data_IF_677652976226
#
_entry.id   IF_677652976226
#
_cell.length_a   1.000
_cell.length_b   1.000
_cell.length_c   1.000
_cell.angle_alpha   90.00
_cell.angle_beta   90.00
_cell.angle_gamma   90.00
#
_symmetry.space_group_name_H-M   'P 1'
#
loop_
_entity.id
_entity.type
_entity.pdbx_description
1 polymer ?
#
# COMPACT_ATOMS: atom_id res chain seq x y z
N UNK A 1 -1.74 47.64 -35.88
CA UNK A 1 -0.67 47.23 -36.68
C UNK A 1 0.59 48.88 -36.67
N UNK A 2 1.47 48.39 -36.39
CA UNK A 2 2.40 48.99 -35.91
C UNK A 2 3.96 48.56 -36.97
N UNK A 3 4.03 49.87 -37.83
CA UNK A 3 4.96 50.02 -39.13
C UNK A 3 6.15 50.68 -38.93
N UNK A 4 7.52 49.86 -38.55
CA UNK A 4 8.69 50.62 -38.77
C UNK A 4 9.85 50.21 -39.85
N UNK A 5 10.06 51.65 -40.54
CA UNK A 5 11.43 51.18 -41.34
C UNK A 5 12.74 51.14 -40.76
N UNK A 6 13.17 50.67 -41.12
CA UNK A 6 14.84 50.37 -40.17
C UNK A 6 16.01 50.18 -41.27
N UNK A 7 16.76 50.85 -40.76
CA UNK A 7 18.40 50.67 -41.61
C UNK A 7 18.88 49.07 -41.27
N UNK A 8 19.27 48.30 -41.65
CA UNK A 8 20.42 47.64 -41.54
C UNK A 8 21.40 48.48 -41.39
N UNK A 9 22.41 48.11 -40.40
CA UNK A 9 23.43 48.97 -40.17
C UNK A 9 24.95 48.09 -40.17
N UNK A 10 24.68 46.84 -39.44
CA UNK A 10 25.93 46.38 -39.45
C UNK A 10 25.26 44.69 -39.50
N UNK A 11 26.08 43.81 -39.98
CA UNK A 11 25.53 42.32 -40.14
C UNK A 11 26.37 41.46 -40.00
N UNK A 12 26.68 40.42 -38.68
CA UNK A 12 27.37 39.83 -38.20
C UNK A 12 27.17 38.29 -38.27
N UNK A 13 27.80 37.45 -37.96
CA UNK A 13 27.04 35.53 -37.51
C UNK A 13 26.39 35.69 -36.31
N UNK A 14 25.31 36.09 -37.17
CA UNK A 14 23.76 35.43 -35.49
C UNK A 14 23.18 36.61 -34.80
N UNK A 15 23.64 38.13 -35.44
CA UNK A 15 23.42 39.11 -34.99
C UNK A 15 23.62 40.22 -35.97
N UNK A 16 22.04 41.01 -36.67
CA UNK A 16 21.98 42.67 -37.04
C UNK A 16 22.01 43.29 -36.49
N UNK A 17 22.44 45.09 -36.62
CA UNK A 17 22.02 45.27 -36.05
C UNK A 17 21.54 46.82 -36.72
N UNK A 18 20.25 46.99 -36.68
CA UNK A 18 19.20 47.93 -37.19
C UNK A 18 18.95 49.05 -36.52
N UNK A 19 18.64 50.29 -37.61
CA UNK A 19 18.60 51.48 -36.92
C UNK A 19 17.47 52.61 -37.11
N UNK A 20 16.67 52.77 -36.65
CA UNK A 20 15.13 53.55 -36.66
C UNK A 20 15.91 54.76 -37.49
N UNK A 21 15.17 55.65 -37.80
CA UNK A 21 14.85 56.76 -38.31
C UNK A 21 15.00 57.95 -37.01
N UNK A 22 14.81 57.60 -35.87
CA UNK A 22 14.93 58.40 -34.58
C UNK A 22 16.57 58.30 -33.94
N UNK A 23 17.78 57.63 -34.94
CA UNK A 23 18.55 56.85 -34.16
C UNK A 23 18.90 55.64 -33.15
N UNK A 24 17.86 55.21 -32.82
CA UNK A 24 17.77 54.83 -31.95
C UNK A 24 18.30 52.92 -32.80
N UNK A 25 18.96 52.14 -32.19
CA UNK A 25 19.71 51.32 -32.10
C UNK A 25 18.91 49.59 -31.32
N UNK A 26 18.69 48.15 -32.63
CA UNK A 26 17.91 47.51 -31.98
C UNK A 26 18.74 46.26 -32.69
N UNK A 27 19.04 45.51 -31.68
CA UNK A 27 19.97 44.36 -31.61
C UNK A 27 18.78 42.95 -32.35
N UNK A 28 19.30 42.48 -33.70
CA UNK A 28 18.40 41.47 -33.98
C UNK A 28 18.86 40.55 -34.27
N UNK A 29 18.23 39.27 -33.90
CA UNK A 29 19.06 37.84 -34.57
C UNK A 29 18.67 37.91 -36.52
N UNK A 30 20.04 37.74 -36.49
CA UNK A 30 20.56 38.04 -37.92
C UNK A 30 19.58 36.65 -39.01
N UNK A 31 19.31 35.45 -38.32
CA UNK A 31 18.68 34.73 -39.06
C UNK A 31 16.92 34.70 -39.16
N UNK A 32 16.25 36.04 -38.08
CA UNK A 32 15.46 36.00 -38.82
C UNK A 32 15.02 37.16 -39.59
N UNK A 33 15.92 37.71 -40.56
CA UNK A 33 15.93 38.80 -41.68
C UNK A 33 15.85 37.70 -43.15
N UNK A 34 14.95 38.98 -44.02
CA UNK A 34 15.26 38.28 -45.14
C UNK A 34 16.67 37.44 -45.80
N UNK A 35 16.55 36.66 -46.45
CA UNK A 35 18.02 36.18 -46.64
C UNK A 35 18.48 36.95 -48.32
N UNK A 36 18.24 38.19 -48.56
CA UNK A 36 18.57 39.02 -49.62
C UNK A 36 19.62 40.35 -48.74
N UNK A 37 19.00 40.41 -47.44
CA UNK A 37 19.56 41.79 -46.57
C UNK A 37 21.09 41.92 -46.36
N UNK A 38 21.52 42.92 -46.42
CA UNK A 38 22.89 43.53 -47.05
C UNK A 38 22.81 44.70 -45.65
N UNK A 39 24.19 44.48 -45.27
CA UNK A 39 24.35 46.10 -44.72
C UNK A 39 24.01 47.91 -45.74
N UNK A 40 22.88 48.14 -45.36
CA UNK A 40 22.65 49.73 -45.78
C UNK A 40 21.19 49.63 -46.24
N UNK A 41 21.12 48.17 -46.12
CA UNK A 41 18.83 47.45 -46.70
C UNK A 41 18.68 48.45 -46.14
N UNK A 42 17.28 48.93 -46.60
CA UNK A 42 15.72 49.18 -45.61
C UNK A 42 14.93 48.46 -45.58
N UNK A 43 14.56 47.51 -44.57
CA UNK A 43 13.79 46.60 -44.13
C UNK A 43 12.29 46.95 -43.49
N UNK A 44 11.02 47.05 -43.46
CA UNK A 44 9.93 47.15 -42.85
C UNK A 44 9.51 46.30 -42.03
N UNK A 45 9.20 46.43 -40.67
CA UNK A 45 9.20 45.34 -39.57
C UNK A 45 7.94 45.93 -39.17
N UNK A 46 6.63 45.22 -39.46
CA UNK A 46 5.41 45.20 -39.13
C UNK A 46 5.24 44.59 -37.93
N UNK A 47 5.08 45.01 -36.72
CA UNK A 47 4.50 44.16 -35.99
C UNK A 47 3.13 44.18 -35.22
N UNK A 48 2.44 42.79 -35.14
CA UNK A 48 1.47 42.69 -34.92
C UNK A 48 0.92 41.53 -33.75
N UNK A 49 0.13 41.90 -32.94
CA UNK A 49 -0.18 41.30 -31.54
C UNK A 49 -1.49 40.07 -32.27
N UNK A 50 -0.70 39.14 -32.23
CA UNK A 50 -1.50 38.05 -32.75
C UNK A 50 -1.99 36.90 -31.64
N UNK A 51 -3.80 38.15 -31.09
CA UNK A 51 -4.67 37.66 -30.49
C UNK A 51 -5.27 36.18 -29.91
N UNK A 52 -4.56 35.78 -31.36
CA UNK A 52 -5.20 33.95 -31.52
C UNK A 52 -4.37 32.91 -30.93
N UNK A 53 -3.58 33.70 -30.97
CA UNK A 53 -2.18 32.13 -30.50
C UNK A 53 -2.00 33.40 -29.19
N UNK A 54 -2.01 33.75 -28.55
CA UNK A 54 -2.31 34.56 -27.35
C UNK A 54 -3.13 33.11 -26.64
N UNK A 55 -4.63 33.09 -27.32
CA UNK A 55 -6.03 32.81 -26.78
C UNK A 55 -5.54 31.17 -26.77
N UNK A 56 -5.09 30.45 -27.65
CA UNK A 56 -4.56 29.19 -28.02
C UNK A 56 -3.58 29.04 -26.91
N UNK A 57 -2.46 29.52 -26.61
CA UNK A 57 -1.19 29.32 -25.55
C UNK A 57 -2.15 29.39 -24.31
N UNK A 58 -3.48 30.48 -24.05
CA UNK A 58 -3.16 30.14 -22.26
C UNK A 58 -4.66 29.02 -22.54
N UNK A 59 -5.50 28.65 -23.32
CA UNK A 59 -5.84 27.74 -23.43
C UNK A 59 -5.21 26.29 -23.34
N UNK A 60 -4.04 26.10 -23.72
CA UNK A 60 -2.98 24.63 -23.80
C UNK A 60 -2.81 24.86 -22.21
N UNK A 61 -2.44 25.99 -21.64
CA UNK A 61 -2.27 26.29 -20.17
C UNK A 61 -2.54 26.17 -19.55
N UNK A 62 -3.54 26.64 -19.57
CA UNK A 62 -5.00 26.00 -18.57
C UNK A 62 -5.65 24.83 -18.41
N UNK A 63 -5.40 24.00 -19.52
CA UNK A 63 -5.73 22.24 -20.22
C UNK A 63 -4.11 21.83 -19.14
N UNK A 64 -3.01 21.94 -19.49
CA UNK A 64 -2.13 21.25 -19.09
C UNK A 64 -2.26 21.64 -17.54
N UNK A 65 -2.18 22.78 -16.49
CA UNK A 65 -2.77 22.85 -15.58
C UNK A 65 -3.68 22.01 -15.11
N UNK A 66 -4.88 22.09 -15.24
CA UNK A 66 -6.30 21.31 -14.98
C UNK A 66 -6.11 19.81 -15.08
N UNK A 67 -5.11 19.13 -15.94
CA UNK A 67 -4.85 18.11 -16.10
C UNK A 67 -3.60 17.36 -14.93
N UNK A 68 -2.89 18.43 -14.32
CA UNK A 68 -2.08 18.62 -13.32
C UNK A 68 -2.58 18.08 -12.32
N UNK A 69 -3.91 19.02 -11.93
CA UNK A 69 -4.35 19.23 -10.56
C UNK A 69 -5.69 18.15 -10.64
N UNK A 70 -5.77 17.51 -11.57
CA UNK A 70 -6.70 16.28 -11.74
C UNK A 70 -5.81 14.60 -11.37
N UNK A 71 -4.84 14.79 -11.28
CA UNK A 71 -3.86 14.05 -11.59
C UNK A 71 -3.12 13.40 -10.22
N UNK A 72 -2.59 14.91 -10.00
CA UNK A 72 -2.12 14.99 -8.77
C UNK A 72 -2.77 15.32 -7.43
N UNK A 73 -3.52 16.61 -7.69
CA UNK A 73 -4.44 17.48 -6.41
C UNK A 73 -5.64 17.33 -6.13
N UNK A 74 -5.97 15.58 -6.78
CA UNK A 74 -7.79 15.44 -6.03
C UNK A 74 -7.71 14.13 -5.18
N UNK A 75 -6.94 13.45 -5.65
CA UNK A 75 -6.84 12.23 -4.52
C UNK A 75 -5.88 12.00 -4.01
N UNK A 76 -5.94 11.57 -2.55
CA UNK A 76 -4.75 11.57 -1.74
C UNK A 76 -5.18 10.25 -1.33
N UNK A 77 -4.32 9.72 -0.72
CA UNK A 77 -4.36 7.98 0.15
C UNK A 77 -5.02 8.19 1.36
N UNK A 78 -6.04 7.18 1.47
CA UNK A 78 -6.84 7.38 2.74
C UNK A 78 -6.02 6.69 4.12
N UNK A 79 -7.00 6.99 5.29
CA UNK A 79 -6.51 6.32 6.26
C UNK A 79 -7.13 4.69 6.22
N UNK A 80 -5.84 3.46 6.54
CA UNK A 80 -6.23 2.56 6.57
C UNK A 80 -6.75 2.33 7.19
N UNK A 81 -7.85 1.05 7.10
CA UNK A 81 -9.15 0.37 8.08
C UNK A 81 -8.60 -1.00 8.47
N UNK A 82 -8.83 -0.99 9.66
CA UNK A 82 -8.20 -2.22 10.02
C UNK A 82 -9.42 -3.12 11.33
N UNK A 83 -9.59 -4.23 10.63
CA UNK A 83 -10.15 -5.23 11.34
C UNK A 83 -9.47 -6.82 12.04
N UNK A 84 -10.34 -7.26 13.00
CA UNK A 84 -9.43 -7.87 13.59
C UNK A 84 -10.36 -9.87 12.64
N UNK A 85 -9.59 -10.16 12.38
CA UNK A 85 -9.26 -11.84 11.47
C UNK A 85 -9.92 -13.01 12.15
N UNK A 86 -8.83 -12.32 13.36
CA UNK A 86 -8.84 -13.95 14.03
C UNK A 86 -8.10 -13.39 15.32
N UNK A 87 -8.63 -14.11 16.90
CA UNK A 87 -8.48 -13.98 18.36
C UNK A 87 -8.01 -15.03 18.86
N UNK A 88 -7.13 -15.29 19.28
CA UNK A 88 -6.50 -16.17 20.28
C UNK A 88 -6.20 -15.95 21.72
N UNK A 89 -6.51 -16.60 22.72
CA UNK A 89 -5.69 -16.36 24.25
C UNK A 89 -4.51 -15.18 24.41
N UNK A 90 -3.05 -15.46 23.61
CA UNK A 90 -2.20 -14.76 23.28
C UNK A 90 -1.83 -14.04 22.37
N UNK A 91 -2.76 -14.16 21.11
CA UNK A 91 -2.66 -13.50 20.13
C UNK A 91 -3.28 -12.64 19.03
N UNK A 92 -3.40 -11.92 18.12
CA UNK A 92 -4.61 -11.39 17.39
C UNK A 92 -4.18 -11.13 15.51
N UNK A 93 -4.65 -11.76 15.01
CA UNK A 93 -4.69 -11.15 13.60
C UNK A 93 -5.51 -10.25 13.08
N UNK A 94 -4.63 -9.60 12.62
CA UNK A 94 -5.34 -8.11 12.06
C UNK A 94 -5.08 -8.04 10.73
N UNK A 95 -6.13 -7.16 10.04
CA UNK A 95 -5.89 -7.28 8.51
C UNK A 95 -6.65 -5.65 8.35
N UNK A 96 -6.24 -5.78 7.03
CA UNK A 96 -6.82 -4.34 6.56
C UNK A 96 -7.57 -4.19 5.19
N UNK A 97 -7.81 -3.51 4.53
CA UNK A 97 -8.49 -3.52 3.33
C UNK A 97 -7.25 -2.99 1.79
N UNK A 98 -7.73 -3.22 1.19
CA UNK A 98 -6.33 -3.09 -0.14
C UNK A 98 -5.70 -1.30 0.39
N UNK A 99 -4.28 -1.05 0.16
CA UNK A 99 -4.41 0.18 0.47
C UNK A 99 -4.39 1.17 -1.03
N UNK A 100 -5.02 2.12 -1.13
CA UNK A 100 -5.14 3.34 -2.13
C UNK A 100 -4.07 4.04 -1.81
N UNK A 101 -2.77 3.76 -2.35
CA UNK A 101 -1.76 4.69 -2.19
C UNK A 101 -1.62 5.72 -3.42
N UNK A 102 -3.01 5.96 -4.26
CA UNK A 102 -2.92 7.08 -5.76
C UNK A 102 -1.43 7.03 -6.21
N UNK A 103 -0.68 8.52 -6.35
CA UNK A 103 0.46 8.87 -6.23
C UNK A 103 1.09 9.08 -5.63
N UNK A 104 0.99 8.44 -4.45
CA UNK A 104 1.78 8.59 -3.61
C UNK A 104 2.58 7.10 -2.72
N UNK A 105 3.76 7.50 -2.62
CA UNK A 105 4.66 6.16 -2.15
C UNK A 105 5.02 5.70 -0.83
N UNK A 106 4.40 4.44 -0.80
CA UNK A 106 4.49 4.39 0.43
C UNK A 106 6.21 4.60 1.33
N UNK A 107 6.44 4.79 2.36
CA UNK A 107 7.32 4.82 3.40
C UNK A 107 7.32 4.00 4.50
N UNK A 108 6.12 4.15 4.86
CA UNK A 108 5.98 2.91 6.10
C UNK A 108 4.50 2.36 6.14
N UNK A 109 4.71 0.61 6.92
CA UNK A 109 2.94 0.75 7.37
C UNK A 109 2.92 -0.04 8.68
N UNK A 110 2.60 0.72 10.02
CA UNK A 110 3.13 0.20 11.18
C UNK A 110 2.18 -0.37 11.91
N UNK A 111 1.69 -1.23 12.88
CA UNK A 111 0.46 -1.49 13.68
C UNK A 111 1.44 -0.88 15.18
N UNK A 112 0.50 -0.90 15.62
CA UNK A 112 0.63 0.03 17.22
C UNK A 112 -0.42 -0.82 18.11
N UNK A 113 0.26 -1.18 19.26
CA UNK A 113 -0.82 -1.90 20.18
C UNK A 113 -0.57 -1.05 21.76
N UNK A 114 -1.53 -0.44 22.45
CA UNK A 114 -1.51 0.59 23.35
C UNK A 114 -0.26 1.61 22.93
N UNK A 115 -0.20 2.42 21.78
CA UNK A 115 0.47 3.27 21.40
C UNK A 115 1.99 2.96 21.77
N UNK A 116 2.23 1.50 21.61
CA UNK A 116 3.70 1.22 21.41
C UNK A 116 3.60 0.33 20.36
N UNK A 117 4.79 0.32 18.76
CA UNK A 117 4.73 -0.16 17.71
C UNK A 117 4.98 -2.01 18.08
N UNK A 118 4.12 -2.54 17.50
CA UNK A 118 3.73 -3.52 17.96
C UNK A 118 4.61 -4.71 16.45
N UNK A 119 4.42 -3.97 15.57
CA UNK A 119 5.14 -4.39 14.16
C UNK A 119 4.85 -3.44 13.13
N UNK A 120 6.26 -3.92 11.99
CA UNK A 120 6.27 -3.19 10.75
C UNK A 120 5.81 -4.14 9.47
N UNK A 121 5.14 -3.96 8.99
CA UNK A 121 4.22 -4.33 7.81
C UNK A 121 5.41 -4.61 6.11
N UNK A 122 6.30 -5.18 5.68
CA UNK A 122 7.03 -4.71 4.61
C UNK A 122 6.37 -4.12 3.56
N UNK A 123 5.18 -5.11 3.07
CA UNK A 123 4.50 -5.61 2.09
C UNK A 123 3.15 -5.51 1.80
N UNK A 124 2.56 -4.12 2.57
CA UNK A 124 1.22 -3.66 3.15
C UNK A 124 0.40 -4.24 1.98
N UNK A 125 0.77 -3.33 0.47
CA UNK A 125 -0.23 -3.73 -0.74
C UNK A 125 -0.33 -5.15 -1.02
N UNK A 126 0.88 -6.10 -1.09
CA UNK A 126 0.58 -7.36 -1.22
C UNK A 126 -0.10 -8.22 -0.38
N UNK A 127 0.32 -8.18 0.75
CA UNK A 127 -0.31 -8.50 2.56
C UNK A 127 -1.34 -7.57 2.47
N UNK A 128 -2.55 -8.28 3.32
CA UNK A 128 -3.37 -7.66 3.90
C UNK A 128 -3.62 -7.69 5.00
N UNK A 129 -2.43 -8.66 6.13
CA UNK A 129 -2.67 -9.27 7.13
C UNK A 129 -1.42 -9.32 7.76
N UNK A 130 -1.55 -9.12 9.22
CA UNK A 130 -0.30 -9.30 10.34
C UNK A 130 -0.78 -10.27 11.72
N UNK A 131 0.21 -10.68 12.36
CA UNK A 131 0.03 -11.47 13.45
C UNK A 131 0.58 -10.69 14.47
N UNK A 132 0.11 -10.15 15.60
CA UNK A 132 0.62 -9.76 17.05
C UNK A 132 0.43 -11.20 18.16
N UNK A 133 1.92 -11.61 18.28
CA UNK A 133 1.76 -12.38 19.12
C UNK A 133 2.28 -11.30 20.65
N UNK A 134 2.10 -12.70 21.50
CA UNK A 134 3.24 -11.94 23.22
C UNK A 134 1.48 -10.86 23.74
N UNK A 135 0.47 -11.41 23.42
CA UNK A 135 -0.44 -10.99 24.28
C UNK A 135 -0.92 -11.63 25.92
N UNK A 136 -1.10 -11.20 26.62
CA UNK A 136 -1.77 -11.47 28.00
C UNK A 136 -3.86 -11.99 27.81
N UNK A 137 -3.66 -13.37 28.28
CA UNK A 137 -5.04 -14.00 28.38
C UNK A 137 -5.76 -12.80 28.95
N UNK A 138 -7.36 -12.98 28.51
CA UNK A 138 -8.55 -11.97 28.75
C UNK A 138 -7.99 -10.30 28.76
N UNK A 139 -7.03 -9.94 28.50
CA UNK A 139 -6.80 -8.28 28.05
C UNK A 139 -7.46 -7.93 27.27
N UNK A 140 -7.88 -6.55 27.02
CA UNK A 140 -8.13 -5.92 26.15
C UNK A 140 -6.97 -4.83 25.79
N UNK A 141 -7.00 -4.54 24.31
CA UNK A 141 -5.84 -3.88 23.91
C UNK A 141 -6.61 -3.26 22.92
N UNK A 142 -5.78 -1.92 22.55
CA UNK A 142 -6.05 -1.29 21.44
C UNK A 142 -5.35 -0.77 20.52
N UNK A 143 -5.50 -1.20 19.43
CA UNK A 143 -4.84 -1.49 18.10
C UNK A 143 -5.14 -0.54 17.09
N UNK A 144 -4.05 0.26 16.60
CA UNK A 144 -4.29 1.29 15.15
C UNK A 144 -2.87 1.18 14.00
N UNK A 145 -3.16 1.48 13.10
CA UNK A 145 -2.34 1.64 12.06
C UNK A 145 -1.85 2.97 11.40
N UNK A 146 -0.58 3.07 11.30
CA UNK A 146 -0.46 4.07 10.62
C UNK A 146 0.29 4.20 9.59
N UNK A 147 0.01 4.80 8.14
CA UNK A 147 0.50 4.34 7.10
C UNK A 147 0.86 6.35 6.60
N UNK A 148 2.48 5.57 6.35
CA UNK A 148 3.58 6.81 6.44
C UNK A 148 3.72 6.74 4.84
N UNK A 149 2.97 7.90 3.86
CA UNK A 149 3.26 8.22 2.57
C UNK A 149 4.67 9.48 2.23
N UNK A 150 4.50 9.36 0.75
CA UNK A 150 4.84 10.91 0.47
C UNK A 150 4.02 11.98 0.39
N UNK A 151 2.73 11.98 0.71
CA UNK A 151 1.74 12.58 0.52
C UNK A 151 1.23 12.98 2.31
N UNK A 152 1.64 11.93 2.87
CA UNK A 152 1.33 12.57 4.96
C UNK A 152 0.95 11.25 5.34
N UNK A 153 1.13 11.30 6.84
CA UNK A 153 0.58 10.14 7.70
C UNK A 153 -0.59 9.89 8.31
N UNK A 154 -0.68 9.14 8.08
CA UNK A 154 -2.48 8.60 7.94
C UNK A 154 -3.07 7.78 8.84
N UNK A 155 -3.52 7.74 10.06
CA UNK A 155 -3.81 7.16 11.13
C UNK A 155 -5.02 6.00 10.74
N UNK A 156 -5.44 4.60 11.36
CA UNK A 156 -6.68 3.76 10.98
C UNK A 156 -7.54 4.63 12.91
N UNK A 157 -8.59 4.11 12.19
CA UNK A 157 -9.31 4.13 13.94
C UNK A 157 -8.93 2.99 14.56
N UNK A 158 -8.57 3.14 15.86
CA UNK A 158 -8.54 2.41 17.24
C UNK A 158 -9.63 1.46 17.23
N UNK A 159 -8.78 0.18 16.90
CA UNK A 159 -9.64 -1.05 16.75
C UNK A 159 -9.54 -1.92 18.46
N UNK A 160 -10.69 -1.79 19.29
CA UNK A 160 -10.06 -2.59 21.02
C UNK A 160 -10.66 -3.91 20.84
N UNK A 161 -9.89 -4.50 21.24
CA UNK A 161 -10.38 -6.16 20.92
C UNK A 161 -9.46 -6.50 22.60
N UNK A 162 -10.16 -7.44 22.97
CA UNK A 162 -10.21 -8.18 24.31
C UNK A 162 -9.63 -9.98 23.87
N UNK A 163 -8.46 -10.21 24.11
CA UNK A 163 -8.30 -11.38 24.03
C UNK A 163 -8.87 -12.73 24.74
N UNK A 164 -9.01 -13.74 24.02
CA UNK A 164 -9.98 -15.13 25.01
C UNK A 164 -9.56 -15.39 25.95
N UNK A 165 -10.59 -15.77 26.64
CA UNK A 165 -10.10 -16.74 28.10
C UNK A 165 -9.72 -18.15 27.56
N UNK A 166 -9.39 -19.02 28.72
CA UNK A 166 -9.11 -20.22 28.63
C UNK A 166 -9.89 -21.17 28.04
N UNK A 167 -11.06 -20.95 28.07
CA UNK A 167 -12.39 -21.50 28.20
C UNK A 167 -13.17 -21.38 26.78
N UNK A 168 -12.68 -20.26 26.02
CA UNK A 168 -12.85 -20.26 24.81
C UNK A 168 -11.79 -20.47 23.54
N UNK A 169 -12.45 -21.26 22.87
CA UNK A 169 -12.28 -22.06 22.17
C UNK A 169 -12.17 -21.37 20.76
N UNK A 170 -13.17 -20.46 20.29
CA UNK A 170 -13.06 -20.33 19.00
C UNK A 170 -12.34 -19.08 18.49
N UNK A 171 -11.18 -18.90 18.92
CA UNK A 171 -9.92 -18.66 17.91
C UNK A 171 -9.23 -20.14 17.52
N UNK A 172 -9.62 -21.08 17.56
CA UNK A 172 -8.98 -21.93 17.31
C UNK A 172 -9.19 -22.11 15.88
N UNK A 173 -7.90 -22.33 15.21
CA UNK A 173 -8.12 -22.35 13.56
C UNK A 173 -7.32 -23.41 13.10
N UNK A 174 -7.48 -24.81 12.47
CA UNK A 174 -6.84 -25.82 13.00
C UNK A 174 -6.14 -26.40 10.99
N UNK A 175 -5.16 -26.63 11.28
CA UNK A 175 -4.96 -27.17 10.00
C UNK A 175 -4.39 -28.96 10.07
N UNK A 176 -5.59 -29.37 8.89
CA UNK A 176 -5.35 -31.13 9.16
C UNK A 176 -4.94 -31.86 8.34
N UNK A 177 -4.05 -32.79 8.42
CA UNK A 177 -3.34 -33.35 7.80
C UNK A 177 -3.38 -34.43 7.68
N UNK A 178 -2.60 -35.40 7.00
CA UNK A 178 -3.46 -36.95 6.89
C UNK A 178 -3.85 -37.69 7.97
N UNK A 179 -4.87 -37.76 7.97
CA UNK A 179 -6.01 -38.51 8.95
C UNK A 179 -7.10 -39.59 8.17
N UNK A 180 -7.67 -40.32 8.39
CA UNK A 180 -8.63 -41.14 8.08
C UNK A 180 -9.95 -40.04 7.05
N UNK A 181 -10.60 -40.49 6.55
CA UNK A 181 -12.03 -39.18 6.11
C UNK A 181 -12.79 -39.43 7.52
N UNK A 182 -12.89 -40.57 8.06
CA UNK A 182 -14.16 -40.56 9.33
C UNK A 182 -13.47 -40.10 10.40
N UNK A 183 -12.06 -39.95 10.69
CA UNK A 183 -11.26 -38.87 11.83
C UNK A 183 -11.90 -37.31 11.21
N UNK A 184 -11.30 -36.95 9.71
CA UNK A 184 -11.78 -35.66 9.98
C UNK A 184 -13.03 -35.05 10.11
N UNK A 185 -13.91 -36.01 9.84
CA UNK A 185 -15.46 -35.78 9.45
C UNK A 185 -15.57 -35.52 11.53
N UNK A 186 -15.00 -36.17 12.46
CA UNK A 186 -15.38 -36.37 13.45
C UNK A 186 -14.43 -34.95 13.95
N UNK A 187 -13.45 -34.21 13.54
CA UNK A 187 -12.67 -33.55 13.77
C UNK A 187 -13.68 -31.68 13.65
N UNK A 188 -14.12 -32.08 12.36
CA UNK A 188 -14.99 -31.17 11.82
C UNK A 188 -16.05 -30.77 12.90
N UNK A 189 -16.74 -31.80 13.48
CA UNK A 189 -17.75 -31.72 14.53
C UNK A 189 -17.63 -30.99 15.76
N UNK A 190 -16.30 -31.70 16.13
CA UNK A 190 -15.68 -30.67 17.04
C UNK A 190 -15.25 -29.69 16.64
N UNK A 191 -14.60 -28.92 15.90
CA UNK A 191 -14.46 -27.86 15.82
C UNK A 191 -15.79 -26.85 15.72
N UNK A 192 -16.66 -27.36 14.88
CA UNK A 192 -18.51 -26.80 15.15
C UNK A 192 -18.82 -26.19 16.47
N UNK A 193 -18.44 -27.47 17.01
CA UNK A 193 -19.52 -27.63 18.53
C UNK A 193 -18.40 -26.48 19.35
N UNK A 194 -17.01 -26.02 19.00
CA UNK A 194 -16.51 -24.91 19.79
C UNK A 194 -15.79 -23.86 19.28
N UNK A 195 -16.77 -23.77 18.02
CA UNK A 195 -16.97 -22.13 17.42
C UNK A 195 -15.63 -22.25 16.45
N UNK A 196 -14.53 -23.38 16.67
CA UNK A 196 -13.15 -23.10 15.82
C UNK A 196 -13.26 -23.56 14.35
N UNK A 197 -12.52 -23.29 13.22
CA UNK A 197 -12.30 -23.28 12.17
C UNK A 197 -11.33 -24.56 11.98
N UNK A 198 -11.44 -24.85 10.74
CA UNK A 198 -10.52 -25.59 10.04
C UNK A 198 -10.21 -24.60 8.54
N UNK A 199 -8.70 -24.94 9.14
CA UNK A 199 -8.46 -24.07 7.48
C UNK A 199 -8.00 -25.17 6.76
N UNK A 200 -8.45 -25.22 5.22
CA UNK A 200 -8.76 -25.88 4.33
C UNK A 200 -7.28 -25.98 3.73
N UNK A 201 -6.66 -27.30 3.40
CA UNK A 201 -5.75 -27.88 3.07
C UNK A 201 -4.35 -26.94 2.62
N UNK A 202 -4.63 -26.09 3.52
CA UNK A 202 -2.77 -25.13 3.65
C UNK A 202 -2.83 -24.35 4.82
N UNK A 203 -1.69 -23.79 4.98
CA UNK A 203 -1.50 -23.28 6.19
C UNK A 203 -1.19 -21.78 5.92
N UNK A 204 -1.68 -21.50 6.77
CA UNK A 204 -2.58 -19.71 7.15
C UNK A 204 -1.88 -18.79 8.02
N UNK A 205 -1.76 -17.81 8.24
CA UNK A 205 -1.35 -16.55 9.22
C UNK A 205 -2.62 -17.22 10.66
N UNK A 206 -3.55 -17.28 10.41
CA UNK A 206 -4.69 -17.58 11.48
C UNK A 206 -4.34 -19.13 11.98
N UNK A 207 -3.52 -19.86 10.93
CA UNK A 207 -3.47 -21.34 11.96
C UNK A 207 -2.76 -21.18 12.87
N UNK A 208 -3.41 -21.83 13.70
CA UNK A 208 -2.74 -21.85 15.15
C UNK A 208 -2.30 -23.13 15.61
N UNK A 209 -2.67 -24.70 15.10
CA UNK A 209 -2.96 -25.90 15.64
C UNK A 209 -2.39 -26.68 14.13
N UNK A 210 -1.50 -27.54 13.68
CA UNK A 210 -1.67 -28.59 13.10
C UNK A 210 -1.78 -30.41 13.24
N UNK A 211 -3.08 -30.85 13.15
CA UNK A 211 -3.38 -31.97 13.82
C UNK A 211 -2.99 -33.19 12.47
N UNK A 212 -2.41 -33.96 12.98
CA UNK A 212 -2.14 -35.04 12.09
C UNK A 212 -1.68 -36.62 13.01
N UNK A 213 -1.78 -37.67 12.40
CA UNK A 213 -2.05 -39.39 13.02
C UNK A 213 -0.39 -39.48 13.37
N UNK A 214 0.39 -38.50 12.26
CA UNK A 214 1.85 -38.94 11.73
C UNK A 214 2.48 -37.84 11.85
N UNK A 215 4.16 -37.80 11.85
CA UNK A 215 4.71 -36.56 11.67
C UNK A 215 4.86 -36.51 10.18
N UNK A 216 5.02 -35.32 9.37
CA UNK A 216 5.15 -35.32 7.64
C UNK A 216 3.69 -35.47 6.98
N UNK A 217 4.01 -35.76 5.66
CA UNK A 217 2.62 -35.11 4.38
C UNK A 217 3.04 -33.57 4.17
N UNK A 218 2.11 -33.52 2.92
CA UNK A 218 2.70 -32.27 2.53
C UNK A 218 2.52 -31.03 2.67
N UNK A 219 1.60 -30.76 3.52
CA UNK A 219 2.12 -29.47 4.88
C UNK A 219 2.86 -29.24 5.60
N UNK A 220 3.49 -30.62 5.93
CA UNK A 220 4.31 -30.46 6.98
C UNK A 220 5.75 -29.58 7.05
N UNK A 221 6.45 -29.17 5.97
CA UNK A 221 7.23 -27.88 5.45
C UNK A 221 6.79 -26.96 6.23
N UNK A 222 5.71 -26.17 5.45
CA UNK A 222 5.01 -25.18 5.93
C UNK A 222 4.64 -24.83 7.24
N UNK A 223 4.00 -26.32 8.29
CA UNK A 223 3.83 -26.00 9.40
C UNK A 223 4.89 -25.70 10.03
N UNK A 224 6.33 -26.33 10.14
CA UNK A 224 7.74 -26.18 10.90
C UNK A 224 8.27 -25.10 9.99
N UNK A 225 7.85 -24.41 8.93
CA UNK A 225 8.70 -23.09 8.85
C UNK A 225 7.50 -21.81 9.38
N UNK A 226 6.71 -21.84 9.30
CA UNK A 226 5.37 -21.29 10.15
C UNK A 226 5.38 -21.75 11.63
N UNK A 227 6.45 -22.34 12.32
CA UNK A 227 6.83 -22.71 14.02
C UNK A 227 5.02 -23.14 14.32
N UNK A 228 4.24 -24.04 13.65
CA UNK A 228 2.70 -24.00 13.89
C UNK A 228 3.07 -25.49 14.87
N UNK A 229 2.34 -25.83 15.96
CA UNK A 229 2.82 -26.79 16.42
C UNK A 229 1.85 -27.99 16.12
N UNK A 230 2.68 -28.90 16.17
CA UNK A 230 2.29 -30.17 14.93
C UNK A 230 1.76 -31.20 16.30
N UNK A 231 0.52 -31.54 16.62
CA UNK A 231 -0.33 -32.69 17.36
C UNK A 231 -1.00 -33.69 17.07
N UNK A 232 -1.12 -34.47 17.82
CA UNK A 232 -1.62 -35.60 17.60
C UNK A 232 -3.40 -35.05 18.51
N UNK A 233 -4.38 -35.74 16.95
CA UNK A 233 -6.06 -35.51 16.94
C UNK A 233 -6.11 -35.55 18.62
N UNK A 234 -5.87 -36.42 19.21
CA UNK A 234 -6.29 -36.42 21.18
C UNK A 234 -6.31 -35.24 21.48
N UNK A 235 -5.57 -33.91 21.08
CA UNK A 235 -5.55 -32.78 21.73
C UNK A 235 -6.83 -32.04 21.71
N UNK A 236 -7.33 -32.08 21.03
CA UNK A 236 -8.39 -31.20 20.51
C UNK A 236 -9.75 -31.92 21.14
N UNK A 237 -9.85 -32.97 21.19
CA UNK A 237 -11.13 -33.71 21.23
C UNK A 237 -10.85 -33.73 23.41
N UNK A 238 -9.34 -34.00 23.76
CA UNK A 238 -9.53 -33.35 25.29
C UNK A 238 -9.61 -31.97 25.38
N UNK A 239 -9.53 -31.29 24.51
CA UNK A 239 -10.14 -29.76 24.75
C UNK A 239 -11.57 -29.59 24.75
N UNK A 240 -12.23 -30.19 24.02
CA UNK A 240 -12.93 -30.32 24.24
C UNK A 240 -13.45 -30.96 25.53
N UNK A 241 -13.19 -32.34 26.06
CA UNK A 241 -13.81 -32.72 26.98
C UNK A 241 -13.46 -31.84 28.50
N UNK A 242 -12.41 -30.94 28.29
CA UNK A 242 -11.94 -30.76 30.08
C UNK A 242 -12.81 -28.70 29.11
N UNK A 243 -13.26 -28.80 28.38
CA UNK A 243 -13.93 -26.99 27.80
C UNK A 243 -12.77 -26.09 28.05
N UNK A 244 -11.63 -26.03 27.59
CA UNK A 244 -10.64 -25.33 28.03
C UNK A 244 -9.41 -25.59 26.99
N UNK A 245 -8.37 -24.60 26.39
CA UNK A 245 -7.28 -24.83 25.52
C UNK A 245 -6.57 -25.52 26.92
N UNK A 246 -5.57 -26.75 26.10
CA UNK A 246 -4.62 -27.83 26.75
C UNK A 246 -3.23 -27.25 26.32
N UNK A 247 -2.03 -27.62 27.33
CA UNK A 247 -0.97 -27.53 26.42
C UNK A 247 -0.48 -28.09 25.51
N UNK A 248 0.15 -27.82 24.19
CA UNK A 248 0.52 -28.87 23.51
C UNK A 248 1.52 -30.21 23.98
N UNK A 249 2.25 -29.70 25.03
CA UNK A 249 3.28 -30.52 25.22
C UNK A 249 3.36 -32.14 25.19
N UNK A 250 2.64 -31.93 25.31
CA UNK A 250 2.07 -33.91 25.96
C UNK A 250 1.45 -34.50 24.95
N UNK A 251 1.34 -33.39 23.19
CA UNK A 251 0.57 -34.08 22.36
C UNK A 251 1.54 -34.03 20.96
N UNK A 252 2.78 -33.50 21.52
CA UNK A 252 3.30 -33.44 19.77
C UNK A 252 3.72 -34.73 19.10
N UNK A 253 3.24 -34.74 17.88
CA UNK A 253 3.80 -36.06 17.59
C UNK A 253 5.30 -35.89 17.28
N UNK A 254 5.54 -37.06 17.86
CA UNK A 254 6.85 -37.67 18.15
C UNK A 254 7.76 -37.84 16.52
N UNK A 255 8.58 -37.46 16.47
CA UNK A 255 9.58 -37.58 14.99
C UNK A 255 10.53 -38.89 15.09
#
# INVERSE_FOLDING_TARGET
MLSFQMRVGRIEAGLAILITNENRLVEFPSALLPSNTVAGSIIDIAVNRNRALERESEELFTTIQSQFYRKYGRDFPQAPTLRVRNCTQTSVVLEWEPLELRQSKLKSFNIFRNSVKAGSVPNPCSFSSIKVSGLSVDTEYQFHAVLDTSAGVFVSPILRVKTHKMTDLSGLVVCVGSVSTSLRNEIDEVLKSLGAKASADSVSIETTHYLASQSGGPLWGAVCDANIPAVSVSWLFECKQQGRILSVRSYYLSS
#
